data_IF_372029267942
#
_entry.id   IF_372029267942
#
_cell.length_a   1.000
_cell.length_b   1.000
_cell.length_c   1.000
_cell.angle_alpha   90.00
_cell.angle_beta   90.00
_cell.angle_gamma   90.00
#
_symmetry.space_group_name_H-M   'P 1'
#
loop_
_entity.id
_entity.type
_entity.pdbx_description
1 polymer ?
#
# COMPACT_ATOMS: atom_id res chain seq x y z
N UNK A 1 -12.61 5.86 5.69
CA UNK A 1 -12.64 6.50 4.36
C UNK A 1 -11.48 6.97 3.87
N UNK A 2 -11.18 5.81 3.57
CA UNK A 2 -9.35 6.72 2.61
C UNK A 2 -8.94 5.39 1.83
N UNK A 3 -9.55 4.76 0.53
CA UNK A 3 -8.97 4.05 -0.51
C UNK A 3 -9.36 4.71 -1.33
N UNK A 4 -8.02 5.17 -2.15
CA UNK A 4 -7.99 4.85 -3.47
C UNK A 4 -8.89 5.58 -4.97
N UNK A 5 -9.76 6.85 -4.34
CA UNK A 5 -10.10 8.04 -5.09
C UNK A 5 -8.94 8.41 -5.84
N UNK A 6 -8.11 8.62 -5.60
CA UNK A 6 -7.10 9.53 -7.05
C UNK A 6 -6.95 8.37 -7.59
N UNK A 7 -7.48 8.66 -8.90
CA UNK A 7 -6.97 8.18 -10.19
C UNK A 7 -5.87 8.40 -9.72
N UNK A 8 -4.51 7.14 -10.77
CA UNK A 8 -3.34 6.57 -10.80
C UNK A 8 -2.50 6.72 -9.79
N UNK A 9 -2.98 5.97 -8.55
CA UNK A 9 -2.50 4.98 -7.68
C UNK A 9 -1.76 3.96 -8.07
N UNK A 10 -0.87 3.77 -7.97
CA UNK A 10 -0.24 1.90 -8.42
C UNK A 10 -0.08 1.00 -7.76
N UNK A 11 -0.53 1.68 -6.25
CA UNK A 11 -0.23 0.09 -5.14
C UNK A 11 -0.79 1.00 -3.70
N UNK A 12 -0.89 0.05 -2.89
CA UNK A 12 -1.18 0.36 -1.51
C UNK A 12 -0.45 -0.27 -0.66
N UNK A 13 0.31 0.74 0.97
CA UNK A 13 1.67 -0.18 1.16
C UNK A 13 0.85 0.40 2.53
N UNK A 14 0.77 -0.91 3.56
CA UNK A 14 0.38 -0.92 4.83
C UNK A 14 1.52 -1.24 5.65
N UNK A 15 1.65 -0.86 6.90
CA UNK A 15 2.65 -0.58 7.74
C UNK A 15 2.17 -0.83 9.03
N UNK A 16 3.17 -1.70 9.87
CA UNK A 16 3.31 -1.69 11.11
C UNK A 16 2.37 -3.65 11.20
N UNK A 17 1.99 -3.96 10.13
CA UNK A 17 1.58 -5.27 10.86
C UNK A 17 -0.20 -5.19 10.32
N UNK A 18 -0.46 -4.07 10.04
CA UNK A 18 -2.00 -3.72 10.28
C UNK A 18 -2.60 -4.31 8.71
N UNK A 19 -3.13 -5.05 8.81
CA UNK A 19 -3.62 -5.84 7.55
C UNK A 19 -4.65 -5.17 7.21
N UNK A 20 -5.04 -5.02 5.69
CA UNK A 20 -6.38 -4.61 5.02
C UNK A 20 -7.32 -5.22 5.80
N UNK A 21 -8.71 -4.16 6.08
CA UNK A 21 -9.51 -4.45 6.41
C UNK A 21 -10.43 -4.82 5.40
N UNK A 22 -11.13 -6.06 6.06
CA UNK A 22 -11.46 -6.91 4.31
C UNK A 22 -12.42 -6.39 3.81
N UNK A 23 -13.19 -5.27 3.60
CA UNK A 23 -14.08 -4.20 2.96
C UNK A 23 -12.81 -3.40 1.95
N UNK A 24 -11.49 -3.14 2.21
CA UNK A 24 -10.70 -2.53 1.89
C UNK A 24 -9.59 -3.07 0.50
N UNK A 25 -9.46 -4.83 1.00
CA UNK A 25 -9.25 -5.83 0.38
C UNK A 25 -9.58 -5.93 -0.65
N UNK A 26 -11.34 -5.99 -0.71
CA UNK A 26 -12.55 -6.57 -1.67
C UNK A 26 -12.24 -5.56 -2.55
N UNK A 27 -12.31 -4.11 -2.39
CA UNK A 27 -12.49 -2.93 -3.26
C UNK A 27 -11.27 -2.69 -3.63
N UNK A 28 -9.89 -2.97 -3.14
CA UNK A 28 -8.13 -3.20 -3.70
C UNK A 28 -8.74 -4.11 -5.03
N UNK A 29 -9.04 -4.89 -4.65
CA UNK A 29 -9.08 -6.75 -5.84
C UNK A 29 -10.12 -6.00 -6.58
N UNK A 30 -11.10 -5.30 -6.37
CA UNK A 30 -12.46 -4.46 -7.36
C UNK A 30 -11.75 -3.83 -8.40
N UNK A 31 -10.84 -2.62 -8.05
CA UNK A 31 -10.09 -1.52 -8.68
C UNK A 31 -8.47 -2.36 -8.90
N UNK A 32 -8.16 -3.86 -8.55
CA UNK A 32 -7.09 -3.91 -9.47
C UNK A 32 -5.46 -3.28 -8.70
N UNK A 33 -5.92 -3.15 -7.68
CA UNK A 33 -4.99 -2.08 -6.75
C UNK A 33 -3.95 -2.98 -5.54
N UNK A 34 -2.84 -3.50 -6.26
CA UNK A 34 -1.80 -4.38 -5.12
C UNK A 34 -1.93 -3.90 -3.85
N UNK A 35 -2.41 -4.03 -2.79
CA UNK A 35 -1.81 -3.95 -1.54
C UNK A 35 -0.89 -5.10 -0.92
N UNK A 36 0.37 -4.17 -0.59
CA UNK A 36 1.25 -4.46 0.14
C UNK A 36 1.23 -4.64 1.85
N UNK A 37 1.88 -5.66 2.47
CA UNK A 37 1.35 -5.15 3.88
C UNK A 37 3.38 -5.61 4.62
N UNK A 38 3.67 -5.03 4.94
CA UNK A 38 4.85 -5.06 5.94
C UNK A 38 4.96 -4.44 7.59
N UNK A 39 5.70 -5.26 7.79
CA UNK A 39 5.79 -5.09 9.66
C UNK A 39 6.57 -3.77 9.70
N UNK A 40 7.43 -3.28 9.10
CA UNK A 40 8.48 -1.88 8.78
C UNK A 40 7.17 -0.74 8.85
N UNK A 41 8.49 -0.01 9.59
CA UNK A 41 7.66 1.19 9.86
C UNK A 41 7.91 1.92 8.23
N UNK A 42 7.21 3.03 8.46
CA UNK A 42 7.19 3.65 7.61
C UNK A 42 8.05 4.44 6.61
N UNK A 43 9.07 5.23 7.44
CA UNK A 43 10.49 5.81 7.32
C UNK A 43 11.09 4.57 6.68
N UNK A 44 11.26 3.32 7.00
CA UNK A 44 12.07 2.12 6.46
C UNK A 44 11.48 1.65 5.01
N UNK A 45 10.43 1.76 5.12
CA UNK A 45 9.61 0.86 3.70
C UNK A 45 9.98 2.20 2.71
N UNK A 46 9.73 3.52 3.28
CA UNK A 46 10.05 4.56 1.94
C UNK A 46 11.01 4.51 1.63
N UNK A 47 12.30 4.56 2.34
CA UNK A 47 13.61 4.92 2.39
C UNK A 47 13.84 3.71 1.19
N UNK A 48 13.18 1.97 1.12
CA UNK A 48 13.68 1.08 0.75
C UNK A 48 13.14 1.22 -0.47
N UNK A 49 11.95 1.37 -0.54
CA UNK A 49 11.17 1.77 -1.96
C UNK A 49 12.00 2.97 -2.80
N UNK A 50 12.42 3.96 -2.39
CA UNK A 50 12.82 4.82 -2.82
C UNK A 50 14.47 4.50 -3.29
N UNK A 51 15.15 3.64 -3.04
CA UNK A 51 16.21 2.67 -3.37
C UNK A 51 15.90 1.77 -4.30
N UNK A 52 14.18 0.93 -4.51
CA UNK A 52 14.88 0.41 -5.32
C UNK A 52 14.13 1.17 -6.49
N UNK A 53 13.43 2.58 -6.81
CA UNK A 53 13.26 3.22 -7.75
C UNK A 53 14.09 4.11 -8.25
N UNK A 54 14.88 4.47 -7.22
CA UNK A 54 15.94 5.30 -7.71
C UNK A 54 17.36 4.63 -7.34
N UNK A 55 18.29 4.00 -8.69
CA UNK A 55 19.66 4.21 -8.35
C UNK A 55 20.96 5.18 -7.74
#
# INVERSE_FOLDING_TARGET
MAVASLKELAGIVLIQGSGPAPDTAAKAEAEGIPILVTDLPAFEIVGRIYQLIHP
#
